data_IF_596149925057
#
_entry.id   IF_596149925057
#
_cell.length_a   1.000
_cell.length_b   1.000
_cell.length_c   1.000
_cell.angle_alpha   90.00
_cell.angle_beta   90.00
_cell.angle_gamma   90.00
#
_symmetry.space_group_name_H-M   'P 1'
#
loop_
_entity.id
_entity.type
_entity.pdbx_description
1 polymer ?
#
# COMPACT_ATOMS: atom_id res chain seq x y z
N UNK A 1 47.45 5.64 15.88
CA UNK A 1 46.68 6.12 16.47
C UNK A 1 45.60 7.29 15.93
N UNK A 2 44.55 6.49 15.57
CA UNK A 2 43.28 7.35 14.52
C UNK A 2 42.90 7.66 15.88
N UNK A 3 42.48 9.14 15.94
CA UNK A 3 41.71 9.82 16.70
C UNK A 3 40.27 9.78 16.22
N UNK A 4 38.99 9.09 16.53
CA UNK A 4 37.79 8.83 16.31
C UNK A 4 37.02 10.39 16.01
N UNK A 5 37.22 10.68 15.24
CA UNK A 5 36.27 11.98 15.27
C UNK A 5 34.79 11.66 15.57
N UNK A 6 34.60 13.00 16.99
CA UNK A 6 33.68 12.69 17.67
C UNK A 6 32.20 13.81 17.06
N UNK A 7 32.76 14.29 16.04
CA UNK A 7 31.39 14.87 15.20
C UNK A 7 30.65 14.07 14.42
N UNK A 8 31.10 12.88 13.84
CA UNK A 8 30.65 12.19 12.90
C UNK A 8 30.22 10.44 13.63
N UNK A 9 30.17 10.74 15.15
CA UNK A 9 29.59 9.91 15.71
C UNK A 9 28.36 10.63 16.37
N UNK A 10 28.45 11.85 16.62
CA UNK A 10 27.24 12.79 16.70
C UNK A 10 26.08 12.51 15.24
N UNK A 11 26.96 12.65 14.25
CA UNK A 11 25.82 12.99 13.49
C UNK A 11 25.54 11.69 13.08
N UNK A 12 25.86 10.48 13.01
CA UNK A 12 25.69 8.66 13.09
C UNK A 12 24.49 8.73 14.25
N UNK A 13 24.60 9.31 15.46
CA UNK A 13 23.76 9.15 16.50
C UNK A 13 21.89 9.85 16.83
N UNK A 14 22.22 11.18 16.21
CA UNK A 14 20.95 12.16 15.94
C UNK A 14 20.50 12.07 15.14
N UNK A 15 20.64 11.33 13.53
CA UNK A 15 19.70 11.59 12.51
C UNK A 15 19.67 9.63 12.61
N UNK A 16 18.69 8.94 12.88
CA UNK A 16 17.69 7.64 12.55
C UNK A 16 17.41 7.93 11.24
N UNK A 17 18.62 7.55 10.26
CA UNK A 17 18.69 7.54 8.67
C UNK A 17 16.42 7.45 8.66
N UNK A 18 16.23 8.44 7.64
CA UNK A 18 14.96 8.21 7.49
C UNK A 18 14.60 7.29 6.68
N UNK A 19 15.70 6.17 5.77
CA UNK A 19 15.51 5.51 5.04
C UNK A 19 15.15 4.25 6.16
N UNK A 20 15.73 4.28 7.48
CA UNK A 20 15.78 3.02 8.52
C UNK A 20 14.51 2.89 9.22
N UNK A 21 13.49 3.99 9.30
CA UNK A 21 12.42 4.24 9.20
C UNK A 21 11.20 3.75 8.44
N UNK A 22 11.34 4.38 7.13
CA UNK A 22 10.65 3.77 5.47
C UNK A 22 11.08 2.13 5.72
N UNK A 23 12.07 1.44 5.85
CA UNK A 23 12.54 0.70 6.19
C UNK A 23 11.16 -0.35 7.10
N UNK A 24 11.42 0.21 8.28
CA UNK A 24 10.44 -0.85 9.45
C UNK A 24 9.44 -0.87 9.28
N UNK A 25 8.64 0.53 8.37
CA UNK A 25 7.04 0.70 8.25
C UNK A 25 6.66 -0.34 6.97
N UNK A 26 7.39 -0.23 5.95
CA UNK A 26 7.62 -1.35 4.77
C UNK A 26 6.29 -2.17 4.79
N UNK A 27 6.66 -3.38 6.23
CA UNK A 27 5.71 -4.42 6.24
C UNK A 27 4.60 -4.11 6.99
N UNK A 28 4.42 -3.45 7.85
CA UNK A 28 3.35 -2.70 8.42
C UNK A 28 2.26 -2.03 7.41
N UNK A 29 2.79 -1.00 6.36
CA UNK A 29 2.14 -0.88 5.32
C UNK A 29 1.85 -1.97 4.15
N UNK A 30 2.34 -2.97 3.82
CA UNK A 30 1.90 -4.13 3.39
C UNK A 30 0.94 -4.73 3.66
N UNK A 31 0.45 -5.19 5.27
CA UNK A 31 0.41 -5.51 6.04
C UNK A 31 -1.61 -5.20 5.94
N UNK A 32 -1.57 -3.59 6.22
CA UNK A 32 -2.58 -3.18 6.51
C UNK A 32 -3.24 -2.81 4.96
N UNK A 33 -2.50 -2.83 3.92
CA UNK A 33 -3.31 -2.22 2.64
C UNK A 33 -4.40 -3.83 2.35
N UNK A 34 -3.15 -5.02 2.42
CA UNK A 34 -3.94 -6.09 2.72
C UNK A 34 -5.69 -5.96 3.33
N UNK A 35 -5.30 -5.87 4.23
CA UNK A 35 -6.32 -6.36 5.19
C UNK A 35 -7.29 -5.79 4.76
N UNK A 36 -7.21 -4.18 4.48
CA UNK A 36 -8.14 -3.00 3.67
C UNK A 36 -9.17 -3.44 2.31
N UNK A 37 -7.90 -3.83 1.52
CA UNK A 37 -8.56 -4.72 0.51
C UNK A 37 -9.33 -5.41 0.37
N UNK A 38 -9.00 -7.00 1.44
CA UNK A 38 -9.52 -8.20 1.51
C UNK A 38 -10.90 -8.05 2.48
N UNK A 39 -10.78 -7.01 3.42
CA UNK A 39 -11.57 -7.22 4.64
C UNK A 39 -12.67 -6.14 4.44
N UNK A 40 -12.21 -5.03 3.53
CA UNK A 40 -13.11 -4.14 3.22
C UNK A 40 -14.15 -3.48 2.21
N UNK A 41 -13.11 -3.50 1.10
CA UNK A 41 -13.87 -3.38 -0.62
C UNK A 41 -13.78 -4.42 -1.04
N UNK A 42 -13.36 -6.03 -0.89
CA UNK A 42 -13.79 -6.86 -1.51
C UNK A 42 -14.98 -7.17 -0.86
N UNK A 43 -15.66 -7.21 0.53
CA UNK A 43 -16.75 -7.28 1.09
C UNK A 43 -17.73 -6.33 0.58
N UNK A 44 -17.00 -5.36 0.03
CA UNK A 44 -18.65 -4.14 0.15
C UNK A 44 -18.85 -4.39 -1.14
N UNK A 45 -17.84 -4.73 -2.43
CA UNK A 45 -17.85 -4.79 -3.68
C UNK A 45 -18.50 -6.12 -3.78
N UNK A 46 -19.21 -7.25 -3.41
CA UNK A 46 -19.69 -8.62 -3.29
C UNK A 46 -20.98 -7.92 -2.71
N UNK A 47 -21.21 -7.17 -1.40
CA UNK A 47 -22.55 -6.52 -0.88
C UNK A 47 -23.16 -5.61 -2.35
N UNK A 48 -22.06 -4.74 -2.69
CA UNK A 48 -22.46 -3.61 -3.85
C UNK A 48 -23.21 -4.42 -4.86
N UNK A 49 -22.58 -5.70 -5.47
CA UNK A 49 -23.12 -6.53 -6.76
C UNK A 49 -24.08 -7.21 -6.26
N UNK A 50 -24.60 -7.57 -4.89
CA UNK A 50 -25.81 -8.19 -4.49
C UNK A 50 -26.98 -7.76 -4.02
N UNK A 51 -26.98 -6.49 -3.68
CA UNK A 51 -27.98 -5.41 -2.86
C UNK A 51 -28.43 -4.48 -3.76
N UNK A 52 -27.11 -3.43 -4.52
CA UNK A 52 -27.22 -2.33 -5.33
C UNK A 52 -28.28 -3.10 -6.78
N UNK A 53 -27.46 -4.12 -6.76
CA UNK A 53 -28.29 -5.15 -8.03
C UNK A 53 -29.70 -4.26 -8.08
N UNK A 54 -30.43 -4.69 -7.58
CA UNK A 54 -32.25 -4.78 -7.41
C UNK A 54 -32.70 -3.30 -7.29
N UNK A 55 -32.01 -2.80 -6.44
CA UNK A 55 -32.69 -1.18 -6.00
C UNK A 55 -31.92 -0.56 -7.53
N UNK A 56 -30.97 -0.53 -7.69
CA UNK A 56 -30.40 1.00 -8.74
C UNK A 56 -30.20 0.34 -10.31
N UNK A 57 -31.85 -0.41 -10.65
CA UNK A 57 -31.75 -0.69 -11.64
C UNK A 57 -32.27 0.91 -12.93
N UNK A 58 -33.19 1.61 -11.86
CA UNK A 58 -33.81 2.66 -12.82
C UNK A 58 -32.43 4.27 -13.03
N UNK A 59 -31.37 4.23 -12.15
CA UNK A 59 -30.66 4.80 -12.35
C UNK A 59 -29.37 4.31 -13.45
N UNK A 60 -29.59 4.77 -14.79
CA UNK A 60 -28.22 4.58 -15.65
C UNK A 60 -27.78 5.49 -16.46
N UNK A 61 -26.56 6.04 -15.66
CA UNK A 61 -25.95 6.93 -16.04
C UNK A 61 -25.07 6.50 -17.23
N UNK A 62 -25.08 6.96 -18.69
CA UNK A 62 -24.14 6.16 -19.63
C UNK A 62 -24.46 5.65 -20.33
N UNK A 63 -25.81 4.42 -19.90
CA UNK A 63 -26.46 3.28 -20.14
C UNK A 63 -25.91 2.17 -19.73
N UNK A 64 -25.00 1.99 -18.78
CA UNK A 64 -24.50 0.98 -17.98
C UNK A 64 -24.93 0.98 -16.22
N UNK A 65 -25.79 -0.12 -15.87
CA UNK A 65 -26.30 -0.15 -14.64
C UNK A 65 -25.51 0.18 -13.76
N UNK A 66 -25.88 1.63 -12.79
CA UNK A 66 -25.34 2.09 -12.10
C UNK A 66 -24.27 1.13 -10.66
N UNK A 67 -25.16 0.26 -10.29
CA UNK A 67 -24.57 -1.22 -9.64
C UNK A 67 -22.92 -1.95 -10.27
N UNK A 68 -22.85 -1.59 -11.53
CA UNK A 68 -21.91 -2.40 -11.98
C UNK A 68 -20.67 -1.14 -12.31
N UNK A 69 -21.10 -0.08 -12.28
CA UNK A 69 -19.78 1.12 -11.89
C UNK A 69 -19.38 1.26 -10.44
N UNK A 70 -20.05 0.85 -9.35
CA UNK A 70 -19.81 0.74 -7.74
C UNK A 70 -19.17 -0.77 -8.16
N UNK A 71 -19.16 -1.55 -8.18
CA UNK A 71 -18.66 -2.69 -8.33
C UNK A 71 -17.04 -2.66 -8.82
N UNK A 72 -17.37 -2.46 -10.03
CA UNK A 72 -16.07 -1.88 -10.75
C UNK A 72 -14.99 -1.40 -10.32
N UNK A 73 -15.48 -0.28 -9.68
CA UNK A 73 -14.92 1.20 -9.28
C UNK A 73 -14.34 0.68 -7.27
N UNK A 74 -14.67 -0.49 -6.94
CA UNK A 74 -14.60 -1.21 -5.95
C UNK A 74 -13.42 -2.20 -6.11
N UNK A 75 -13.44 -3.08 -7.34
CA UNK A 75 -12.52 -3.92 -7.46
C UNK A 75 -11.12 -2.98 -8.09
N UNK A 76 -10.99 -2.06 -9.15
CA UNK A 76 -10.45 -1.33 -9.23
C UNK A 76 -9.36 -0.70 -8.41
N UNK A 77 -10.52 -0.17 -7.44
CA UNK A 77 -9.35 0.64 -5.84
C UNK A 77 -8.74 -0.80 -5.13
N UNK A 78 -9.20 -1.75 -5.13
CA UNK A 78 -8.99 -3.24 -4.61
C UNK A 78 -7.37 -3.69 -4.64
N UNK A 79 -7.89 -3.57 -6.90
CA UNK A 79 -6.11 -4.01 -7.22
C UNK A 79 -5.06 -2.92 -6.87
N UNK A 80 -5.47 -1.39 -7.01
CA UNK A 80 -4.52 -0.57 -7.08
C UNK A 80 -4.06 -0.32 -5.72
N UNK A 81 -4.95 -1.07 -4.35
CA UNK A 81 -4.08 -1.37 -2.84
C UNK A 81 -3.51 -2.73 -3.07
N UNK A 82 -3.74 -3.62 -3.57
CA UNK A 82 -2.77 -4.35 -3.75
C UNK A 82 -1.79 -4.62 -4.38
N UNK A 83 -1.60 -3.42 -5.81
CA UNK A 83 -0.50 -3.29 -6.36
C UNK A 83 0.78 -2.35 -4.90
N UNK A 84 0.09 -1.34 -4.61
CA UNK A 84 0.59 -0.67 -3.84
C UNK A 84 1.07 -1.61 -2.94
N UNK A 85 0.48 -2.58 -1.96
CA UNK A 85 1.24 -3.29 -1.38
C UNK A 85 2.37 -4.35 -2.09
N UNK A 86 2.04 -4.62 -2.80
CA UNK A 86 2.99 -5.64 -3.27
C UNK A 86 4.37 -4.24 -3.92
N UNK A 87 4.41 -3.71 -4.52
CA UNK A 87 5.78 -2.41 -4.75
C UNK A 87 6.29 -2.17 -3.14
N UNK A 88 5.51 -2.22 -2.35
CA UNK A 88 6.12 -1.39 -1.20
C UNK A 88 6.95 -2.58 -0.39
N UNK A 89 6.71 -4.15 -0.75
CA UNK A 89 7.80 -5.36 -0.87
C UNK A 89 9.18 -5.71 -1.08
N UNK A 90 8.65 -5.66 -2.63
CA UNK A 90 9.30 -5.49 -3.81
C UNK A 90 10.53 -4.92 -4.10
N UNK A 91 9.98 -3.36 -3.97
CA UNK A 91 11.31 -2.72 -4.60
C UNK A 91 12.33 -2.72 -3.25
N UNK A 92 12.54 -3.13 -2.27
CA UNK A 92 13.24 -3.43 -1.56
C UNK A 92 14.78 -4.61 -2.06
N UNK A 93 13.75 -5.59 -3.06
CA UNK A 93 14.45 -6.57 -3.83
C UNK A 93 14.59 -6.55 -4.78
N UNK A 94 14.31 -5.73 -6.03
CA UNK A 94 14.31 -5.22 -7.46
C UNK A 94 15.53 -4.50 -7.55
N UNK A 95 16.68 -4.73 -6.69
CA UNK A 95 18.34 -3.98 -7.06
C UNK A 95 18.34 -2.98 -6.43
N UNK A 96 17.54 -1.94 -5.29
CA UNK A 96 17.71 -0.57 -4.53
C UNK A 96 17.96 -1.04 -3.41
N UNK A 97 19.13 -2.19 -3.31
CA UNK A 97 19.86 -2.32 -1.91
C UNK A 97 20.83 -1.34 -2.18
N UNK A 98 20.58 0.12 -1.79
CA UNK A 98 21.34 1.16 -1.25
C UNK A 98 22.52 0.40 0.20
N UNK A 99 23.38 -0.24 -0.33
CA UNK A 99 23.87 -1.20 0.38
C UNK A 99 25.22 0.28 1.05
N UNK A 100 24.52 0.27 2.19
CA UNK A 100 25.16 0.65 3.44
C UNK A 100 24.99 -0.27 4.32
N UNK A 101 25.88 -1.13 4.79
CA UNK A 101 25.60 -1.85 6.11
C UNK A 101 25.22 -3.57 6.02
N UNK A 102 26.56 -3.92 5.07
CA UNK A 102 26.85 -5.09 5.43
C UNK A 102 28.18 -4.98 5.16
N UNK A 103 29.43 -4.64 6.67
CA UNK A 103 30.51 -5.25 7.11
C UNK A 103 31.02 -4.12 7.76
#
# INVERSE_FOLDING_TARGET
MESLNTTDLLSNLTTPSSALLWKKNLPTVYGSTFIFAWYVFVPVAAFAARYFRDFLTQCSPFGARLWFHVHHSLNILTAVLIIVGLLSTNLPRLGLDWTCDRF
#
